data_IF_960035279529
#
_entry.id   IF_960035279529
#
_cell.length_a   1.000
_cell.length_b   1.000
_cell.length_c   1.000
_cell.angle_alpha   90.00
_cell.angle_beta   90.00
_cell.angle_gamma   90.00
#
_symmetry.space_group_name_H-M   'P 1'
#
loop_
_entity.id
_entity.type
_entity.pdbx_description
1 polymer ?
#
# COMPACT_ATOMS: atom_id res chain seq x y z
N UNK A 1 -17.41 -10.40 -8.34
CA UNK A 1 -17.31 -8.84 -8.91
C UNK A 1 -16.80 -8.16 -7.19
N UNK A 2 -16.03 -7.64 -7.50
CA UNK A 2 -15.36 -7.38 -6.23
C UNK A 2 -13.89 -6.07 -6.59
N UNK A 3 -13.66 -5.49 -5.49
CA UNK A 3 -13.16 -4.09 -5.51
C UNK A 3 -11.42 -4.75 -5.72
N UNK A 4 -10.00 -4.33 -6.32
CA UNK A 4 -9.47 -5.26 -6.31
C UNK A 4 -7.99 -3.82 -6.68
N UNK A 5 -7.40 -3.89 -5.51
CA UNK A 5 -6.00 -2.86 -5.69
C UNK A 5 -5.22 -3.34 -6.97
N UNK A 6 -5.22 -2.52 -8.22
CA UNK A 6 -4.18 -2.59 -9.03
C UNK A 6 -2.93 -3.25 -8.89
N UNK A 7 -2.04 -2.59 -7.95
CA UNK A 7 -1.00 -2.40 -7.33
C UNK A 7 -0.80 -4.28 -6.75
N UNK A 8 -1.76 -4.32 -5.94
CA UNK A 8 -0.99 -5.31 -4.95
C UNK A 8 -1.50 -6.84 -6.15
N UNK A 9 -2.44 -6.77 -6.77
CA UNK A 9 -3.14 -7.50 -8.44
C UNK A 9 -1.58 -7.54 -9.64
N UNK A 10 -0.76 -6.72 -9.50
CA UNK A 10 0.19 -6.42 -10.68
C UNK A 10 -0.30 -6.01 -11.72
N UNK A 11 -0.97 -5.19 -11.54
CA UNK A 11 -1.57 -4.35 -13.12
C UNK A 11 -1.34 -3.10 -12.91
N UNK A 12 -0.46 -2.75 -12.30
CA UNK A 12 0.04 -1.45 -12.02
C UNK A 12 1.19 -0.89 -11.27
N UNK A 13 2.34 -0.23 -11.61
CA UNK A 13 3.23 0.00 -10.76
C UNK A 13 3.45 1.77 -10.46
N UNK A 14 3.86 2.15 -9.11
CA UNK A 14 4.75 2.94 -9.39
C UNK A 14 5.89 3.44 -8.67
N UNK A 15 6.21 4.54 -9.37
CA UNK A 15 7.73 5.17 -9.02
C UNK A 15 7.74 5.84 -7.95
N UNK A 16 7.82 5.67 -7.11
CA UNK A 16 8.06 7.07 -5.82
C UNK A 16 9.06 7.42 -5.37
N UNK A 17 9.67 8.82 -5.56
CA UNK A 17 10.85 9.18 -5.08
C UNK A 17 11.08 9.94 -3.76
N UNK A 18 11.81 10.15 -2.85
CA UNK A 18 12.10 10.62 -1.59
C UNK A 18 11.67 12.09 -1.39
N UNK A 19 11.19 12.72 -0.47
CA UNK A 19 11.32 13.91 -0.84
C UNK A 19 12.77 14.71 -0.37
N UNK A 20 13.20 14.19 0.29
CA UNK A 20 14.39 14.72 1.25
C UNK A 20 15.88 14.60 0.32
N UNK A 21 15.91 13.00 -0.02
CA UNK A 21 16.92 13.22 -1.38
C UNK A 21 16.77 13.21 -2.79
N UNK A 22 15.75 12.44 -3.16
CA UNK A 22 14.98 12.29 -4.58
C UNK A 22 15.09 10.96 -4.91
N UNK A 23 15.86 10.01 -4.40
CA UNK A 23 16.39 8.34 -4.90
C UNK A 23 15.17 8.21 -4.95
N UNK A 24 15.14 7.00 -5.61
CA UNK A 24 13.98 5.96 -5.49
C UNK A 24 13.53 5.25 -4.33
N UNK A 25 12.41 5.29 -3.98
CA UNK A 25 11.64 4.51 -2.66
C UNK A 25 11.51 3.49 -2.90
N UNK A 26 11.40 2.03 -2.46
CA UNK A 26 11.49 0.74 -2.27
C UNK A 26 10.28 0.99 -1.59
N UNK A 27 9.06 0.01 -2.66
CA UNK A 27 7.71 -0.76 -2.90
C UNK A 27 7.48 -1.84 -1.68
N UNK A 28 7.14 -1.62 -0.33
CA UNK A 28 6.80 -2.50 0.79
C UNK A 28 5.97 -3.18 1.03
N UNK A 29 4.71 -2.87 -0.03
CA UNK A 29 3.31 -3.44 0.02
C UNK A 29 2.53 -2.64 0.51
N UNK A 30 1.19 -2.87 0.86
CA UNK A 30 0.00 -2.50 1.37
C UNK A 30 0.47 -2.29 3.21
N UNK A 31 -0.15 -1.10 3.78
CA UNK A 31 0.29 -0.82 5.01
C UNK A 31 -0.06 -1.62 5.74
N UNK A 32 -1.52 -3.02 5.89
CA UNK A 32 -2.26 -2.99 6.65
C UNK A 32 -1.56 -4.42 6.47
N UNK A 33 -0.58 -5.29 5.81
CA UNK A 33 0.51 -6.30 5.80
C UNK A 33 1.12 -6.24 6.98
N UNK A 34 1.37 -5.21 7.23
CA UNK A 34 2.32 -4.75 8.92
C UNK A 34 1.56 -4.80 9.70
N UNK A 35 0.27 -4.87 10.25
CA UNK A 35 -0.51 -4.49 11.13
C UNK A 35 -0.10 -5.56 12.48
N UNK A 36 -0.12 -6.88 11.85
CA UNK A 36 0.05 -8.08 12.46
C UNK A 36 0.82 -9.07 11.78
N UNK A 37 1.24 -10.49 12.19
CA UNK A 37 1.94 -11.44 11.58
C UNK A 37 1.09 -12.04 10.75
N UNK A 38 -0.15 -12.00 11.12
CA UNK A 38 -1.45 -12.80 10.84
C UNK A 38 -2.02 -11.83 9.47
N UNK A 39 -1.68 -10.45 9.47
CA UNK A 39 -2.37 -9.61 8.67
C UNK A 39 -1.90 -9.66 7.40
N UNK A 40 -1.06 -10.42 6.64
CA UNK A 40 -0.88 -10.56 5.20
C UNK A 40 -1.75 -11.64 4.63
N UNK A 41 -2.15 -12.76 5.36
CA UNK A 41 -2.82 -14.07 5.14
C UNK A 41 -4.51 -13.45 5.70
N UNK A 42 -4.79 -12.79 5.81
CA UNK A 42 -5.69 -12.15 6.47
C UNK A 42 -6.72 -11.90 5.20
N UNK A 43 -8.33 -11.93 4.97
CA UNK A 43 -9.26 -11.57 4.06
C UNK A 43 -8.33 -9.38 4.01
N UNK A 44 -8.02 -8.91 2.88
CA UNK A 44 -8.43 -7.88 2.79
C UNK A 44 -9.84 -7.20 2.88
N UNK A 45 -11.10 -7.65 2.94
CA UNK A 45 -12.41 -6.83 3.55
C UNK A 45 -12.13 -6.48 4.83
N UNK A 46 -11.34 -7.52 6.03
CA UNK A 46 -11.30 -7.65 7.14
C UNK A 46 -10.30 -6.51 7.89
N UNK A 47 -9.48 -6.54 7.00
CA UNK A 47 -7.96 -5.29 7.32
C UNK A 47 -8.28 -4.24 7.14
N UNK A 48 -8.84 -3.88 5.76
CA UNK A 48 -9.22 -2.41 5.18
C UNK A 48 -10.04 -1.90 6.27
N UNK A 49 -10.97 -2.42 6.78
CA UNK A 49 -12.18 -1.55 7.66
C UNK A 49 -11.19 -0.67 9.05
N UNK A 50 -10.08 -1.53 9.44
CA UNK A 50 -9.06 -1.02 10.35
C UNK A 50 -8.50 0.20 10.31
N UNK A 51 -8.26 0.68 8.77
CA UNK A 51 -7.14 1.77 9.05
C UNK A 51 -7.36 2.74 8.36
N UNK A 52 -9.15 2.97 8.85
CA UNK A 52 -9.38 4.03 8.54
C UNK A 52 -9.73 5.09 7.49
N UNK A 53 -9.42 4.46 6.52
CA UNK A 53 -9.53 4.45 5.41
C UNK A 53 -10.81 4.33 4.57
N UNK A 54 -11.59 5.77 4.13
CA UNK A 54 -12.82 5.88 3.71
C UNK A 54 -13.01 4.70 2.12
N UNK A 55 -13.57 4.01 2.09
CA UNK A 55 -14.13 3.35 0.79
C UNK A 55 -12.51 2.63 0.10
N UNK A 56 -12.71 1.90 -1.11
CA UNK A 56 -12.61 1.65 -1.74
C UNK A 56 -10.64 1.87 -2.10
N UNK A 57 -9.90 2.06 -1.42
CA UNK A 57 -8.80 2.33 -1.39
C UNK A 57 -7.61 1.39 -0.36
N UNK A 58 -6.58 1.19 -1.17
CA UNK A 58 -5.61 0.44 -0.36
C UNK A 58 -4.48 1.40 0.06
N UNK A 59 -3.98 1.35 1.02
CA UNK A 59 -2.95 2.37 1.60
C UNK A 59 -1.37 1.75 1.41
N UNK A 60 -0.62 2.16 0.18
CA UNK A 60 0.75 1.23 0.03
C UNK A 60 1.67 2.14 0.93
N UNK A 61 2.88 1.28 1.89
CA UNK A 61 4.07 1.89 1.92
C UNK A 61 5.35 1.88 1.17
N UNK A 62 5.91 2.82 1.11
CA UNK A 62 7.44 3.13 0.43
C UNK A 62 8.11 3.42 1.28
N UNK A 63 9.30 2.97 1.21
CA UNK A 63 10.60 3.31 2.34
C UNK A 63 11.66 3.66 1.39
N UNK A 64 12.46 5.06 2.20
CA UNK A 64 13.68 5.30 1.61
C UNK A 64 14.69 4.32 2.17
N UNK A 65 15.80 4.06 1.68
CA UNK A 65 16.92 3.26 2.04
C UNK A 65 17.83 4.12 2.39
N UNK A 66 17.97 5.31 2.01
CA UNK A 66 19.08 6.35 2.26
C UNK A 66 18.48 7.39 3.15
N UNK A 67 17.55 7.86 3.40
CA UNK A 67 16.68 8.53 4.30
C UNK A 67 16.22 8.01 5.60
N UNK A 68 16.07 6.33 5.53
CA UNK A 68 15.28 5.92 6.11
C UNK A 68 13.40 6.52 6.75
N UNK A 69 13.19 6.91 5.95
CA UNK A 69 11.33 7.87 5.76
C UNK A 69 10.93 6.67 5.49
N UNK A 70 9.61 7.08 5.47
CA UNK A 70 8.11 6.25 4.62
C UNK A 70 6.88 6.96 4.23
N UNK A 71 6.93 6.74 3.45
CA UNK A 71 5.25 7.16 2.70
C UNK A 71 4.58 6.44 2.73
N UNK A 72 3.04 6.58 2.52
CA UNK A 72 2.10 5.83 2.57
C UNK A 72 1.21 7.06 1.46
N UNK A 73 0.98 6.06 0.34
CA UNK A 73 0.19 6.17 -0.70
C UNK A 73 -0.76 5.84 -0.56
N UNK A 74 -2.18 6.56 -0.71
CA UNK A 74 -3.66 5.45 -1.13
C UNK A 74 -3.52 5.73 -2.38
N UNK A 75 -3.69 3.94 -2.87
CA UNK A 75 -4.98 3.99 -3.85
C UNK A 75 -5.72 3.27 -4.23
N UNK A 76 -6.49 3.74 -5.55
CA UNK A 76 -8.26 3.56 -5.54
C UNK A 76 -7.90 2.19 -6.20
N UNK A 77 -8.97 1.29 -5.26
CA UNK A 77 -9.28 0.22 -6.37
C UNK A 77 -10.21 0.10 -7.16
N UNK A 78 -10.15 -0.74 -8.44
CA UNK A 78 -11.12 -0.91 -9.15
C UNK A 78 -11.81 -1.99 -9.13
N UNK A 79 -13.01 -2.08 -9.71
CA UNK A 79 -14.18 -2.67 -9.45
C UNK A 79 -14.01 -3.79 -10.96
N UNK A 80 -13.71 -5.23 -10.76
CA UNK A 80 -13.69 -6.47 -11.46
C UNK A 80 -15.02 -7.42 -11.38
#
# INVERSE_FOLDING_TARGET
MEWVCPICNGMASYIVKCSDCGNQMDARGAIEDYFDNYSPYLDKSITQRIDGVEGHRCVHLFYCPNCSDDKRIPVNQIWM
#
